data_IF_230704151679
#
_entry.id   IF_230704151679
#
_cell.length_a   1.000
_cell.length_b   1.000
_cell.length_c   1.000
_cell.angle_alpha   90.00
_cell.angle_beta   90.00
_cell.angle_gamma   90.00
#
_symmetry.space_group_name_H-M   'P 1'
#
loop_
_entity.id
_entity.type
_entity.pdbx_description
1 polymer ?
#
# COMPACT_ATOMS: atom_id res chain seq x y z
N UNK A 1 -10.90 -4.07 -19.93
CA UNK A 1 -10.35 -3.04 -18.78
C UNK A 1 -11.51 -1.92 -18.47
N UNK A 2 -12.20 -1.64 -20.09
CA UNK A 2 -13.12 -0.92 -19.73
C UNK A 2 -14.26 -0.76 -19.35
N UNK A 3 -15.09 -1.99 -19.57
CA UNK A 3 -15.98 -2.60 -18.81
C UNK A 3 -15.97 -2.79 -17.54
N UNK A 4 -15.09 -3.72 -17.28
CA UNK A 4 -14.91 -3.96 -15.88
C UNK A 4 -15.00 -5.90 -15.70
N UNK A 5 -15.17 -6.21 -17.00
CA UNK A 5 -14.76 -8.06 -16.78
C UNK A 5 -13.58 -8.46 -17.02
N UNK A 6 -13.37 -9.37 -16.21
CA UNK A 6 -12.24 -9.98 -15.97
C UNK A 6 -12.09 -11.02 -16.45
N UNK A 7 -12.89 -11.98 -17.07
CA UNK A 7 -12.38 -13.35 -17.72
C UNK A 7 -12.05 -12.47 -18.67
N UNK A 8 -12.50 -11.98 -19.80
CA UNK A 8 -12.08 -11.69 -21.04
C UNK A 8 -10.56 -10.80 -21.17
N UNK A 9 -10.54 -10.18 -20.07
CA UNK A 9 -9.01 -9.75 -19.77
C UNK A 9 -8.08 -10.72 -18.89
N UNK A 10 -8.35 -11.98 -18.81
CA UNK A 10 -7.73 -12.72 -18.37
C UNK A 10 -6.82 -13.75 -19.91
N UNK A 11 -8.17 -13.92 -20.11
CA UNK A 11 -7.90 -15.25 -21.56
C UNK A 11 -6.67 -13.82 -22.56
N UNK A 12 -7.17 -12.99 -22.99
CA UNK A 12 -6.16 -11.75 -23.63
C UNK A 12 -5.00 -11.71 -23.33
N UNK A 13 -4.90 -11.67 -21.88
CA UNK A 13 -3.27 -11.48 -21.27
C UNK A 13 -2.27 -12.60 -21.40
N UNK A 14 -2.93 -13.64 -21.63
CA UNK A 14 -2.53 -15.13 -21.61
C UNK A 14 -1.95 -15.57 -22.63
N UNK A 15 -3.00 -15.06 -23.77
CA UNK A 15 -2.63 -15.17 -25.03
C UNK A 15 -1.72 -14.51 -26.11
N UNK A 16 -1.53 -12.79 -24.53
CA UNK A 16 -0.64 -11.96 -25.43
C UNK A 16 0.74 -12.30 -24.69
N UNK A 17 0.74 -12.97 -23.88
CA UNK A 17 1.97 -13.45 -22.68
C UNK A 17 2.84 -14.55 -23.98
N UNK A 18 1.59 -15.81 -24.51
CA UNK A 18 2.33 -16.65 -25.37
C UNK A 18 2.88 -15.98 -26.53
N UNK A 19 2.01 -15.17 -26.98
CA UNK A 19 2.39 -14.64 -28.31
C UNK A 19 3.89 -13.41 -28.46
N UNK A 20 4.20 -12.67 -26.92
CA UNK A 20 5.07 -12.50 -26.86
C UNK A 20 6.22 -13.17 -26.21
N UNK A 21 6.12 -14.63 -25.68
CA UNK A 21 7.11 -15.63 -25.71
C UNK A 21 7.78 -16.45 -27.38
N UNK A 22 6.36 -16.57 -28.25
CA UNK A 22 7.06 -17.08 -29.39
C UNK A 22 7.81 -15.88 -30.32
N UNK A 23 7.84 -14.96 -30.03
CA UNK A 23 8.84 -13.65 -30.85
C UNK A 23 8.38 -12.04 -30.35
N UNK A 24 8.13 -11.80 -29.24
CA UNK A 24 7.77 -10.34 -29.40
C UNK A 24 8.87 -9.23 -28.98
N UNK A 25 8.77 -8.12 -30.18
CA UNK A 25 9.50 -7.05 -29.31
C UNK A 25 9.61 -6.61 -28.26
N UNK A 26 10.87 -6.10 -28.06
CA UNK A 26 10.87 -6.09 -26.07
C UNK A 26 10.25 -4.78 -26.13
N UNK A 27 9.42 -3.85 -26.65
CA UNK A 27 8.66 -2.70 -26.48
C UNK A 27 7.22 -3.29 -25.96
N UNK A 28 6.45 -4.08 -26.71
CA UNK A 28 5.90 -5.11 -26.70
C UNK A 28 5.52 -5.63 -25.70
N UNK A 29 6.97 -6.53 -24.48
CA UNK A 29 6.93 -7.06 -23.96
C UNK A 29 6.51 -5.95 -22.85
N UNK A 30 7.10 -4.68 -22.59
CA UNK A 30 6.98 -3.99 -21.25
C UNK A 30 5.59 -3.28 -21.87
N UNK A 31 4.46 -3.06 -22.60
CA UNK A 31 3.59 -2.82 -22.54
C UNK A 31 2.81 -3.80 -21.94
N UNK A 32 2.54 -4.76 -22.05
CA UNK A 32 1.88 -6.09 -21.64
C UNK A 32 2.36 -6.09 -20.50
N UNK A 33 3.42 -5.79 -20.12
CA UNK A 33 4.00 -5.77 -18.13
C UNK A 33 2.99 -4.51 -17.74
N UNK A 34 2.66 -3.62 -17.94
CA UNK A 34 1.63 -2.16 -18.08
C UNK A 34 0.28 -3.18 -17.92
N UNK A 35 -0.36 -3.32 -18.95
CA UNK A 35 -1.45 -4.09 -18.96
C UNK A 35 -1.72 -5.46 -17.68
N UNK A 36 -0.56 -5.86 -17.53
CA UNK A 36 -0.65 -6.82 -16.26
C UNK A 36 -0.78 -6.20 -14.98
N UNK A 37 0.30 -5.35 -14.63
CA UNK A 37 -0.09 -4.45 -13.35
C UNK A 37 -1.57 -4.14 -13.28
N UNK A 38 -1.99 -2.92 -14.19
CA UNK A 38 -3.36 -2.64 -14.24
C UNK A 38 -4.28 -3.32 -13.87
N UNK A 39 -4.28 -4.91 -14.13
CA UNK A 39 -5.08 -5.83 -14.02
C UNK A 39 -4.75 -6.34 -12.61
N UNK A 40 -3.38 -6.54 -12.40
CA UNK A 40 -3.86 -7.05 -10.58
C UNK A 40 -3.71 -6.23 -10.09
N UNK A 41 -3.66 -5.03 -9.95
CA UNK A 41 -4.31 -3.41 -9.58
C UNK A 41 -6.14 -3.86 -8.79
N UNK A 42 -6.71 -4.39 -9.86
CA UNK A 42 -7.87 -4.54 -9.76
C UNK A 42 -8.17 -5.75 -9.31
N UNK A 43 -7.22 -7.07 -8.82
CA UNK A 43 -7.40 -8.15 -8.20
C UNK A 43 -6.83 -7.68 -6.59
N UNK A 44 -6.76 -6.81 -6.22
CA UNK A 44 -6.03 -6.40 -5.03
C UNK A 44 -4.72 -6.95 -4.83
N UNK A 45 -4.01 -7.46 -5.70
CA UNK A 45 -3.00 -7.96 -6.12
C UNK A 45 -1.40 -6.62 -5.77
N UNK A 46 -1.46 -5.73 -4.87
CA UNK A 46 -0.45 -4.42 -4.86
C UNK A 46 0.92 -4.71 -5.32
N UNK A 47 1.31 -6.48 -4.34
CA UNK A 47 2.70 -6.11 -4.45
C UNK A 47 3.46 -6.54 -5.73
N UNK A 48 2.70 -7.63 -6.28
CA UNK A 48 3.17 -7.57 -7.97
C UNK A 48 3.08 -6.64 -8.65
N UNK A 49 1.38 -6.01 -8.73
CA UNK A 49 1.57 -4.70 -9.59
C UNK A 49 2.47 -3.56 -9.24
N UNK A 50 2.71 -3.54 -7.90
CA UNK A 50 4.21 -2.05 -8.37
C UNK A 50 5.36 -2.57 -8.26
N UNK A 51 5.85 -4.05 -8.60
CA UNK A 51 7.19 -4.59 -8.81
C UNK A 51 6.98 -4.45 -10.75
N UNK A 52 6.22 -4.76 -11.28
CA UNK A 52 5.71 -4.39 -12.65
C UNK A 52 5.30 -3.27 -13.33
N UNK A 53 4.79 -2.66 -12.41
CA UNK A 53 4.31 -0.72 -12.92
C UNK A 53 5.81 -0.07 -12.50
N UNK A 54 6.57 -0.16 -11.73
CA UNK A 54 7.53 0.32 -11.21
C UNK A 54 8.62 0.10 -12.58
N UNK A 55 8.70 -1.46 -12.90
CA UNK A 55 9.86 -2.03 -13.69
C UNK A 55 9.68 -1.31 -15.11
N UNK A 56 7.89 -1.08 -15.56
CA UNK A 56 7.35 -0.55 -16.63
C UNK A 56 8.17 1.12 -16.86
N UNK A 57 7.68 1.72 -15.96
CA UNK A 57 8.12 3.00 -15.93
C UNK A 57 9.02 4.10 -16.54
N UNK A 58 10.10 2.51 -16.63
CA UNK A 58 11.19 3.12 -17.26
C UNK A 58 11.09 3.30 -18.34
N UNK A 59 10.35 2.65 -19.71
CA UNK A 59 10.18 2.31 -20.56
C UNK A 59 9.13 3.15 -21.41
N UNK A 60 7.99 3.43 -20.30
CA UNK A 60 7.28 3.89 -21.34
C UNK A 60 6.54 5.58 -21.04
N UNK A 61 7.07 6.58 -21.89
CA UNK A 61 6.68 8.26 -21.73
C UNK A 61 5.72 8.07 -22.19
N UNK A 62 4.90 7.74 -23.00
CA UNK A 62 3.81 7.72 -23.32
C UNK A 62 2.61 7.63 -22.70
N UNK A 63 2.54 6.89 -21.63
CA UNK A 63 1.38 6.73 -20.47
C UNK A 63 1.89 7.10 -18.79
N UNK A 64 3.28 7.87 -18.93
CA UNK A 64 3.57 9.42 -17.88
C UNK A 64 3.39 10.19 -18.41
N UNK A 65 3.49 10.77 -19.48
CA UNK A 65 3.46 11.95 -19.91
C UNK A 65 2.78 12.52 -18.98
N UNK A 66 0.94 11.70 -18.82
CA UNK A 66 -0.20 12.73 -18.56
C UNK A 66 -0.50 12.37 -16.80
N UNK A 67 0.29 11.82 -16.19
CA UNK A 67 0.22 11.80 -14.93
C UNK A 67 1.45 11.55 -14.24
N UNK A 68 2.56 11.30 -14.74
CA UNK A 68 4.15 10.97 -14.05
C UNK A 68 5.58 12.50 -14.87
N UNK A 69 5.72 13.27 -14.38
CA UNK A 69 7.00 14.02 -15.81
C UNK A 69 7.70 13.44 -15.84
N UNK A 70 8.60 12.36 -14.62
CA UNK A 70 9.96 11.88 -14.30
C UNK A 70 9.89 10.59 -14.16
N UNK A 71 9.77 9.52 -15.14
CA UNK A 71 9.77 8.21 -14.71
C UNK A 71 10.97 7.58 -13.90
N UNK A 72 12.11 8.07 -14.37
CA UNK A 72 13.40 7.83 -14.46
C UNK A 72 13.57 8.07 -13.09
N UNK A 73 13.43 8.78 -12.36
CA UNK A 73 13.42 9.11 -10.67
C UNK A 73 12.40 8.39 -9.97
N UNK A 74 11.64 8.02 -10.01
CA UNK A 74 10.48 6.56 -9.52
C UNK A 74 10.96 5.74 -9.05
N UNK A 75 11.92 5.57 -9.95
CA UNK A 75 12.09 3.46 -9.79
C UNK A 75 13.24 4.23 -8.66
N UNK A 76 14.29 5.14 -8.49
CA UNK A 76 14.82 5.07 -7.41
C UNK A 76 14.58 5.28 -6.48
N UNK A 77 13.41 6.74 -6.15
CA UNK A 77 13.13 7.31 -5.13
C UNK A 77 11.87 6.43 -4.40
N UNK A 78 10.98 5.27 -5.39
CA UNK A 78 10.13 4.41 -4.67
C UNK A 78 11.02 3.32 -3.95
N UNK A 79 12.53 2.56 -4.72
CA UNK A 79 13.36 1.70 -3.84
C UNK A 79 13.73 2.55 -2.69
N UNK A 80 14.20 3.44 -2.76
CA UNK A 80 15.17 4.54 -1.77
C UNK A 80 13.88 5.21 -0.70
N UNK A 81 13.27 4.61 0.31
CA UNK A 81 12.26 4.71 0.90
C UNK A 81 12.94 6.43 1.59
N UNK A 82 14.18 7.06 1.44
CA UNK A 82 14.78 7.88 1.61
C UNK A 82 14.69 8.92 0.27
N UNK A 83 13.56 10.02 0.55
CA UNK A 83 14.44 11.17 0.41
C UNK A 83 13.14 11.99 -0.08
N UNK A 84 12.64 13.43 0.84
CA UNK A 84 11.49 14.20 0.41
C UNK A 84 11.07 14.57 -0.80
N UNK A 85 11.99 14.23 -1.85
CA UNK A 85 11.95 15.43 -3.48
C UNK A 85 10.88 14.92 -4.47
N UNK A 86 10.15 13.96 -4.04
CA UNK A 86 8.59 13.89 -4.77
C UNK A 86 7.83 15.26 -4.62
N UNK A 87 8.21 16.49 -4.12
CA UNK A 87 7.68 17.56 -3.41
C UNK A 87 7.20 18.72 -4.86
N UNK A 88 7.89 18.64 -6.07
CA UNK A 88 7.02 19.36 -7.14
C UNK A 88 5.87 19.15 -7.82
N UNK A 89 4.97 17.78 -7.25
CA UNK A 89 3.45 18.25 -7.29
C UNK A 89 2.67 18.16 -6.07
N UNK A 90 2.08 19.08 -5.74
CA UNK A 90 1.50 19.60 -4.86
C UNK A 90 0.35 18.56 -4.44
N UNK A 91 -0.09 17.57 -5.65
CA UNK A 91 -1.56 16.73 -5.56
C UNK A 91 -1.16 15.65 -5.12
N UNK A 92 0.19 15.00 -5.02
CA UNK A 92 0.74 13.89 -4.50
C UNK A 92 1.80 14.25 -3.42
N UNK A 93 0.80 14.27 -2.22
CA UNK A 93 1.98 14.34 -1.41
C UNK A 93 2.16 12.35 -1.00
N UNK A 94 3.37 12.30 -1.53
CA UNK A 94 4.18 10.85 -1.19
C UNK A 94 4.20 10.43 -0.04
N UNK A 95 3.16 9.42 0.80
CA UNK A 95 3.37 9.32 1.87
C UNK A 95 4.48 8.61 2.64
N UNK A 96 5.55 9.07 2.82
CA UNK A 96 6.44 8.60 3.39
C UNK A 96 6.00 8.33 4.56
N UNK A 97 6.20 6.98 5.10
CA UNK A 97 6.65 5.76 6.16
C UNK A 97 7.28 7.26 7.34
N UNK A 98 8.39 7.46 7.07
CA UNK A 98 8.93 7.96 7.81
C UNK A 98 8.74 9.70 8.21
N UNK A 99 7.13 9.72 7.79
CA UNK A 99 6.86 11.14 8.14
C UNK A 99 6.36 11.50 9.48
N UNK A 100 6.17 12.35 10.36
CA UNK A 100 5.25 12.18 11.74
C UNK A 100 3.67 11.96 11.77
N UNK A 101 3.63 11.17 12.48
CA UNK A 101 2.13 10.72 11.82
C UNK A 101 1.05 11.03 12.02
N UNK A 102 0.92 12.14 12.55
CA UNK A 102 -0.04 13.02 12.30
C UNK A 102 -0.49 13.57 10.76
N UNK A 103 1.05 13.84 10.86
CA UNK A 103 1.11 14.22 8.98
C UNK A 103 0.53 13.50 7.88
N UNK A 104 0.77 12.35 8.23
CA UNK A 104 0.48 11.01 7.13
C UNK A 104 -1.00 10.65 7.53
N UNK A 105 -1.82 11.01 8.92
CA UNK A 105 -3.24 10.71 9.16
C UNK A 105 -3.89 12.03 7.95
N UNK A 106 -3.68 12.78 7.77
CA UNK A 106 -3.80 14.71 6.82
C UNK A 106 -3.87 13.94 5.19
N UNK A 107 -2.18 13.45 5.23
CA UNK A 107 -2.17 12.78 3.70
C UNK A 107 -2.55 12.04 3.27
N UNK A 108 -3.02 10.87 4.32
CA UNK A 108 -3.70 9.59 3.87
C UNK A 108 -5.20 9.92 3.53
N UNK A 109 -6.27 11.31 4.45
CA UNK A 109 -7.00 11.58 3.98
C UNK A 109 -7.67 12.08 2.79
N UNK A 110 -6.26 12.99 2.33
CA UNK A 110 -6.41 13.77 1.23
C UNK A 110 -6.27 13.26 0.08
N UNK A 111 -5.01 12.14 -0.08
CA UNK A 111 -5.25 11.06 -0.98
C UNK A 111 -6.47 10.56 -1.13
N UNK A 112 -6.86 9.59 -0.26
CA UNK A 112 -8.34 8.82 -0.77
C UNK A 112 -9.33 10.00 -1.54
N UNK A 113 -9.41 11.18 -1.04
CA UNK A 113 -10.75 11.94 -2.03
C UNK A 113 -9.76 12.49 -3.32
N UNK A 114 -8.80 12.87 -3.29
CA UNK A 114 -8.35 13.23 -4.30
C UNK A 114 -7.71 12.36 -5.79
N UNK A 115 -7.38 10.98 -5.26
CA UNK A 115 -6.91 10.25 -6.12
C UNK A 115 -7.44 8.42 -5.82
N UNK A 116 -8.01 8.31 -4.68
CA UNK A 116 -8.72 6.80 -4.88
C UNK A 116 -9.66 6.45 -4.99
N UNK A 117 -10.91 7.85 -4.39
CA UNK A 117 -11.81 7.55 -4.95
C UNK A 117 -12.58 8.31 -6.58
N UNK A 118 -11.92 9.01 -6.69
CA UNK A 118 -12.27 9.63 -8.19
C UNK A 118 -11.24 8.47 -9.12
N UNK A 119 -10.45 7.89 -9.14
CA UNK A 119 -10.19 6.51 -9.59
C UNK A 119 -11.33 5.71 -10.05
N UNK A 120 -11.39 5.60 -11.30
CA UNK A 120 -12.80 4.40 -12.03
C UNK A 120 -12.18 2.73 -11.30
N UNK A 121 -10.59 2.71 -11.26
CA UNK A 121 -10.04 1.13 -10.67
C UNK A 121 -10.18 1.26 -9.21
N UNK A 122 -9.42 2.65 -8.47
CA UNK A 122 -8.81 2.16 -6.97
C UNK A 122 -10.17 2.33 -6.53
N UNK A 123 -11.21 3.20 -6.80
CA UNK A 123 -12.44 3.29 -6.03
C UNK A 123 -13.20 2.07 -4.68
N UNK A 124 -13.01 0.49 -5.61
CA UNK A 124 -13.63 -0.55 -5.22
C UNK A 124 -12.64 -0.19 -4.22
N UNK A 125 -11.11 -0.22 -4.17
CA UNK A 125 -9.96 -0.89 -3.56
C UNK A 125 -9.53 0.15 -2.17
N UNK A 126 -10.09 1.54 -2.06
CA UNK A 126 -9.55 2.59 -1.19
C UNK A 126 -9.94 1.81 0.07
N UNK A 127 -11.47 1.78 0.55
CA UNK A 127 -11.30 1.13 1.80
C UNK A 127 -10.30 0.40 2.51
N UNK A 128 -9.58 -0.32 1.50
CA UNK A 128 -9.03 -1.67 1.60
C UNK A 128 -7.63 -0.70 1.99
N UNK A 129 -7.27 -0.38 1.16
CA UNK A 129 -6.01 0.94 0.46
C UNK A 129 -5.85 1.26 2.20
N UNK A 130 -6.69 2.04 2.19
CA UNK A 130 -6.49 3.36 3.62
C UNK A 130 -6.63 2.39 5.15
N UNK A 131 -7.43 0.82 4.93
CA UNK A 131 -7.13 0.09 6.35
C UNK A 131 -5.77 -0.30 6.43
N UNK A 132 -4.98 -0.55 5.22
CA UNK A 132 -3.64 -1.57 5.02
C UNK A 132 -2.36 -0.33 5.39
N UNK A 133 -2.95 0.76 5.14
CA UNK A 133 -2.11 2.18 5.21
C UNK A 133 -1.91 2.16 6.59
N UNK A 134 -3.13 2.41 7.68
CA UNK A 134 -3.43 2.69 9.44
C UNK A 134 -2.60 1.35 10.15
N UNK A 135 -3.19 0.20 9.27
CA UNK A 135 -2.19 -0.91 10.04
C UNK A 135 -0.55 -0.62 9.78
N UNK A 136 -0.13 -0.52 9.41
CA UNK A 136 1.49 0.25 8.93
C UNK A 136 1.97 1.15 9.26
N UNK A 137 1.11 2.44 9.67
CA UNK A 137 1.34 3.08 10.50
C UNK A 137 1.29 2.87 12.22
N UNK A 138 0.45 2.12 12.45
CA UNK A 138 0.80 1.37 14.02
C UNK A 138 1.59 0.73 14.25
N UNK A 139 1.63 -0.33 13.07
CA UNK A 139 2.82 -1.21 13.21
C UNK A 139 3.96 -0.52 13.31
N UNK A 140 4.33 0.75 12.46
CA UNK A 140 5.58 1.35 12.83
C UNK A 140 5.95 1.86 14.21
N UNK A 141 4.94 2.49 14.88
CA UNK A 141 4.85 3.64 16.25
C UNK A 141 5.25 2.08 17.21
N UNK A 142 4.25 1.47 16.51
CA UNK A 142 4.33 0.25 17.94
C UNK A 142 5.51 -0.71 17.81
N UNK A 143 6.48 -0.64 16.97
CA UNK A 143 8.10 -1.80 17.09
C UNK A 143 8.77 -0.97 17.50
N UNK A 144 8.98 0.45 18.24
CA UNK A 144 10.17 1.04 18.47
C UNK A 144 9.54 1.08 19.92
N UNK A 145 8.54 0.36 20.69
CA UNK A 145 7.91 0.57 21.90
C UNK A 145 7.96 -1.17 22.41
N UNK A 146 8.29 -0.82 23.74
CA UNK A 146 7.72 -2.17 24.44
C UNK A 146 6.26 -1.78 25.26
N UNK A 147 6.29 -0.82 25.62
CA UNK A 147 4.68 0.01 26.11
C UNK A 147 4.35 1.30 26.00
N UNK A 148 3.52 1.81 25.62
CA UNK A 148 2.75 3.47 25.71
C UNK A 148 1.18 3.68 26.00
N UNK A 149 1.23 4.90 26.52
CA UNK A 149 0.06 5.33 26.60
C UNK A 149 -1.32 5.60 25.84
N UNK A 150 -2.53 5.04 25.90
CA UNK A 150 -3.05 5.51 24.97
C UNK A 150 -3.73 6.60 24.66
N UNK A 151 -3.25 7.76 25.32
CA UNK A 151 -3.09 9.50 25.39
C UNK A 151 -2.26 9.80 24.39
N UNK A 152 -1.00 9.34 24.76
CA UNK A 152 0.64 9.83 24.17
C UNK A 152 0.41 9.16 22.47
N UNK A 153 -0.27 7.92 22.32
CA UNK A 153 -0.76 7.42 21.01
C UNK A 153 -1.93 8.41 20.52
N UNK A 154 -2.99 9.08 21.00
CA UNK A 154 -3.25 9.70 20.48
C UNK A 154 -3.26 11.06 19.80
N UNK A 155 -1.90 11.74 20.74
CA UNK A 155 -1.55 12.90 20.64
C UNK A 155 -0.57 12.43 19.38
N UNK A 156 -0.14 11.52 19.50
CA UNK A 156 1.07 11.35 18.23
C UNK A 156 -0.16 11.47 16.94
N UNK A 157 -0.97 10.80 16.96
CA UNK A 157 -1.53 10.81 15.42
C UNK A 157 -2.85 11.59 15.11
N UNK A 158 -2.63 12.55 16.72
CA UNK A 158 -3.78 13.83 16.36
C UNK A 158 -5.23 13.55 16.25
N UNK A 159 -6.12 12.20 17.32
CA UNK A 159 -6.85 12.07 17.38
C UNK A 159 -7.38 11.63 18.49
N UNK A 160 -8.86 11.21 19.09
CA UNK A 160 -9.27 10.86 19.72
C UNK A 160 -8.87 9.44 20.60
N UNK A 161 -8.77 9.17 21.92
CA UNK A 161 -8.40 7.97 22.61
C UNK A 161 -9.65 7.22 22.01
N UNK A 162 -11.07 7.39 21.80
CA UNK A 162 -11.91 6.70 21.78
C UNK A 162 -11.47 5.79 20.23
N UNK A 163 -11.36 6.99 19.64
CA UNK A 163 -11.30 6.50 18.57
C UNK A 163 -9.71 5.17 18.18
N UNK A 164 -8.90 5.58 18.89
CA UNK A 164 -7.34 4.46 18.61
C UNK A 164 -8.15 3.44 19.36
N UNK A 165 -8.42 3.16 20.21
CA UNK A 165 -9.18 1.92 20.82
C UNK A 165 -10.13 1.19 20.10
N UNK A 166 -10.76 1.67 19.41
CA UNK A 166 -11.81 1.42 18.45
C UNK A 166 -11.02 0.47 17.19
N UNK A 167 -10.07 1.27 16.58
CA UNK A 167 -9.26 0.88 15.03
C UNK A 167 -7.86 -0.20 16.03
N UNK A 168 -7.41 -0.25 17.05
CA UNK A 168 -7.02 -1.42 17.70
C UNK A 168 -7.54 -2.15 18.02
N UNK A 169 -8.59 -2.40 18.98
CA UNK A 169 -9.24 -3.93 18.83
C UNK A 169 -10.01 -4.20 17.91
N UNK A 170 -10.14 -3.98 16.69
CA UNK A 170 -10.38 -4.28 15.37
C UNK A 170 -9.62 -4.90 14.51
N UNK A 171 -8.28 -4.53 14.68
CA UNK A 171 -6.63 -5.00 14.15
C UNK A 171 -6.21 -6.49 15.05
N UNK A 172 -6.50 -6.18 16.09
CA UNK A 172 -5.98 -7.27 17.39
C UNK A 172 -6.79 -7.99 16.99
N UNK A 173 -8.07 -8.30 16.72
CA UNK A 173 -9.26 -9.06 16.93
C UNK A 173 -8.98 -9.86 15.49
N UNK A 174 -8.26 -9.44 14.62
CA UNK A 174 -7.89 -9.69 13.50
C UNK A 174 -6.57 -10.47 13.17
N UNK A 175 -5.78 -10.47 14.33
CA UNK A 175 -4.61 -10.71 14.01
C UNK A 175 -3.33 -9.87 13.24
N UNK A 176 -3.77 -9.06 13.15
CA UNK A 176 -3.56 -7.97 11.90
C UNK A 176 -1.91 -7.12 12.82
N UNK A 177 -2.14 -7.11 13.94
CA UNK A 177 -1.44 -5.89 15.01
C UNK A 177 -0.83 -6.85 16.00
N UNK A 178 0.43 -7.22 16.42
CA UNK A 178 0.95 -8.16 17.95
C UNK A 178 0.66 -7.21 19.09
N UNK A 179 -0.19 -6.35 19.71
CA UNK A 179 -0.49 -5.41 21.07
C UNK A 179 -1.36 -6.25 21.31
N UNK A 180 -1.40 -5.98 22.68
CA UNK A 180 -2.82 -6.13 23.79
C UNK A 180 -2.87 -4.99 24.32
N UNK A 181 -4.38 -4.50 24.40
CA UNK A 181 -4.24 -3.25 25.06
C UNK A 181 -5.34 -3.61 26.38
N UNK A 182 -4.47 -2.70 27.62
CA UNK A 182 -5.12 -2.44 28.51
C UNK A 182 -5.99 -1.32 28.83
N UNK A 183 -7.14 -1.51 28.94
CA UNK A 183 -8.26 -0.53 29.13
C UNK A 183 -7.96 0.35 30.56
N UNK A 184 -8.08 -0.54 31.27
CA UNK A 184 -8.02 -0.20 32.75
C UNK A 184 -6.83 0.94 33.11
N UNK A 185 -6.06 0.58 32.72
CA UNK A 185 -4.24 1.33 32.58
C UNK A 185 -4.01 2.77 31.87
N UNK A 186 -5.20 2.25 30.70
CA UNK A 186 -4.88 2.95 29.66
C UNK A 186 -3.21 2.73 28.75
N UNK A 187 -2.61 1.56 29.04
CA UNK A 187 -1.30 0.99 28.40
C UNK A 187 -1.89 0.01 26.86
N UNK A 188 -1.36 0.38 25.96
CA UNK A 188 -0.82 -1.05 25.04
C UNK A 188 0.56 -1.29 25.04
N UNK A 189 0.72 -2.42 25.28
CA UNK A 189 1.43 -3.40 25.25
C UNK A 189 2.23 -4.07 23.75
N UNK A 190 3.13 -4.50 23.72
CA UNK A 190 3.61 -5.06 22.29
C UNK A 190 4.49 -6.70 22.79
N UNK A 191 3.42 -7.29 21.90
CA UNK A 191 4.21 -8.87 22.24
C UNK A 191 4.82 -8.89 20.58
N UNK A 192 6.18 -9.59 21.33
CA UNK A 192 7.30 -9.98 19.95
C UNK A 192 6.48 -11.22 20.01
N UNK A 193 5.99 -11.75 18.90
CA UNK A 193 5.73 -13.28 18.39
C UNK A 193 7.06 -13.86 17.66
N UNK A 194 7.87 -14.92 18.83
CA UNK A 194 9.27 -15.67 17.82
C UNK A 194 9.10 -15.99 16.54
N UNK A 195 10.26 -15.79 15.73
CA UNK A 195 10.12 -16.13 14.11
C UNK A 195 9.63 -17.19 13.89
N UNK A 196 9.95 -18.42 15.17
CA UNK A 196 9.72 -20.05 14.92
C UNK A 196 7.91 -19.86 15.22
N UNK A 197 7.25 -18.99 16.57
CA UNK A 197 5.90 -19.19 16.28
C UNK A 197 5.36 -18.73 14.82
N UNK A 198 5.83 -17.32 14.23
CA UNK A 198 5.15 -17.20 13.45
C UNK A 198 5.11 -18.48 11.61
N UNK A 199 6.28 -19.37 11.90
CA UNK A 199 6.54 -20.25 10.94
C UNK A 199 5.51 -21.50 11.07
N UNK A 200 5.55 -21.88 12.58
CA UNK A 200 4.72 -22.96 12.81
C UNK A 200 3.41 -22.62 12.52
N UNK A 201 2.76 -21.30 12.75
CA UNK A 201 1.79 -20.85 12.41
C UNK A 201 1.31 -20.82 10.81
N UNK A 202 1.98 -20.61 9.98
CA UNK A 202 2.03 -20.91 8.49
C UNK A 202 2.34 -22.14 8.04
N UNK A 203 2.34 -23.05 8.69
CA UNK A 203 2.10 -24.61 7.95
C UNK A 203 0.62 -25.11 8.52
N UNK A 204 0.54 -24.55 9.92
CA UNK A 204 -0.69 -24.94 10.49
C UNK A 204 -2.14 -24.80 9.57
N UNK A 205 -2.04 -23.39 9.18
CA UNK A 205 -2.92 -22.47 8.19
C UNK A 205 -2.78 -23.35 7.13
N UNK A 206 -1.73 -23.87 6.48
CA UNK A 206 -1.72 -24.62 4.79
C UNK A 206 -2.70 -25.64 4.87
#
# INVERSE_FOLDING_TARGET
MFFGDREPINENISKAESLVDQGGDWDRRNRLKVYRGVQLLSIRQFKRASELLIDSLRYCPTLAHNSFPDGMELKKRVRSASIPTCLSNPRLHLISLRMPIHQFFQALASLEQTHLLPSRLLSPHARFYVREMRILAYSQLLESYRSLTLDSLADAFGVSVEFVDRDLSRFIASNRLNCTIDAVRGVVETTRPSTKNAQYETVIRT
#
